data_IF_612264187630
#
_entry.id   IF_612264187630
#
_cell.length_a   1.000
_cell.length_b   1.000
_cell.length_c   1.000
_cell.angle_alpha   90.00
_cell.angle_beta   90.00
_cell.angle_gamma   90.00
#
_symmetry.space_group_name_H-M   'P 1'
#
loop_
_entity.id
_entity.type
_entity.pdbx_description
1 polymer ?
#
# COMPACT_ATOMS: atom_id res chain seq x y z
N UNK A 1 15.73 -20.22 -24.82
CA UNK A 1 15.99 -18.86 -25.36
C UNK A 1 14.79 -18.93 -25.87
N UNK A 2 13.80 -17.86 -24.89
CA UNK A 2 12.60 -16.88 -25.63
C UNK A 2 12.91 -16.68 -27.35
N UNK A 3 11.35 -16.62 -28.04
CA UNK A 3 10.55 -15.34 -28.56
C UNK A 3 9.46 -16.29 -29.39
N UNK A 4 8.94 -16.54 -29.03
CA UNK A 4 7.75 -17.07 -29.50
C UNK A 4 6.53 -16.12 -29.42
N UNK A 5 6.79 -14.68 -29.62
CA UNK A 5 5.94 -13.90 -28.94
C UNK A 5 5.63 -12.84 -30.13
N UNK A 6 5.29 -13.16 -31.38
CA UNK A 6 6.07 -11.90 -32.66
C UNK A 6 4.18 -12.10 -34.08
N UNK A 7 3.77 -13.31 -32.99
CA UNK A 7 2.65 -13.67 -34.02
C UNK A 7 1.06 -12.96 -33.41
N UNK A 8 0.91 -11.20 -33.11
CA UNK A 8 0.40 -10.09 -32.93
C UNK A 8 1.02 -8.77 -33.91
N UNK A 9 1.85 -9.57 -34.88
CA UNK A 9 2.71 -8.25 -35.44
C UNK A 9 1.72 -7.37 -35.78
N UNK A 10 1.83 -5.72 -35.00
CA UNK A 10 0.85 -4.60 -35.85
C UNK A 10 1.57 -4.33 -37.32
N UNK A 11 1.16 -4.79 -38.01
CA UNK A 11 1.52 -4.29 -39.34
C UNK A 11 1.23 -3.22 -39.88
N UNK A 12 2.20 -2.01 -39.43
CA UNK A 12 2.09 -0.50 -38.88
C UNK A 12 2.19 -0.17 -40.32
N UNK A 13 3.30 -0.51 -41.30
CA UNK A 13 3.80 -0.52 -42.77
C UNK A 13 2.50 -0.89 -43.68
N UNK A 14 1.86 -1.58 -43.80
CA UNK A 14 0.78 -2.28 -44.21
C UNK A 14 -0.44 -0.91 -43.97
N UNK A 15 -0.91 -0.18 -42.52
CA UNK A 15 -1.95 0.34 -42.17
C UNK A 15 -1.48 1.98 -42.16
N UNK A 16 -0.16 2.36 -42.58
CA UNK A 16 0.10 3.47 -43.29
C UNK A 16 0.42 4.02 -44.82
N UNK A 17 0.56 2.47 -45.54
CA UNK A 17 0.24 2.55 -46.49
C UNK A 17 -0.75 2.53 -47.22
N UNK A 18 -1.85 2.10 -46.57
CA UNK A 18 -3.50 2.43 -46.95
C UNK A 18 -3.86 3.91 -46.90
N UNK A 19 -3.36 4.57 -45.36
CA UNK A 19 -3.96 5.45 -45.17
C UNK A 19 -2.92 7.06 -46.07
N UNK A 20 -1.67 6.57 -46.89
CA UNK A 20 -1.49 7.45 -47.28
C UNK A 20 -1.81 7.31 -49.20
N UNK A 21 -2.10 6.16 -49.19
CA UNK A 21 -3.03 5.80 -50.85
C UNK A 21 -4.22 6.27 -50.34
N UNK A 22 -5.32 6.14 -49.61
CA UNK A 22 -6.38 7.14 -49.53
C UNK A 22 -6.30 8.94 -49.51
N UNK A 23 -5.06 9.12 -48.91
CA UNK A 23 -4.76 10.90 -48.67
C UNK A 23 -4.74 11.07 -50.40
N UNK A 24 -4.06 10.59 -50.46
CA UNK A 24 -3.47 11.27 -51.42
C UNK A 24 -4.32 10.80 -53.06
N UNK A 25 -4.85 9.88 -53.16
CA UNK A 25 -6.34 10.30 -53.63
C UNK A 25 -7.07 11.17 -54.18
N UNK A 26 -7.61 11.72 -52.31
CA UNK A 26 -8.88 12.57 -52.25
C UNK A 26 -7.95 14.19 -52.27
N UNK A 27 -6.42 14.28 -52.20
CA UNK A 27 -5.67 15.49 -51.78
C UNK A 27 -4.72 15.28 -52.70
N UNK A 28 -4.44 17.12 -53.45
CA UNK A 28 -3.23 17.11 -54.31
C UNK A 28 -2.22 17.82 -53.58
N UNK A 29 -0.99 16.66 -53.75
CA UNK A 29 0.12 17.30 -53.19
C UNK A 29 1.33 17.21 -53.80
N UNK A 30 2.08 18.47 -53.80
CA UNK A 30 3.61 18.20 -54.37
C UNK A 30 4.41 16.64 -53.65
N UNK A 31 4.76 16.40 -55.19
CA UNK A 31 5.74 15.09 -54.83
C UNK A 31 6.29 15.37 -53.82
N UNK A 32 7.43 16.41 -53.30
CA UNK A 32 8.16 16.66 -52.45
C UNK A 32 7.94 16.55 -51.06
N UNK A 33 6.05 16.84 -50.96
CA UNK A 33 5.76 16.27 -49.34
C UNK A 33 5.72 14.72 -49.15
N UNK A 34 5.74 13.95 -50.01
CA UNK A 34 5.33 12.54 -49.81
C UNK A 34 6.20 11.93 -49.00
N UNK A 35 7.37 11.95 -48.94
CA UNK A 35 8.30 11.28 -47.90
C UNK A 35 7.77 11.85 -46.70
N UNK A 36 7.63 13.34 -46.05
CA UNK A 36 7.53 13.84 -44.75
C UNK A 36 5.83 13.02 -44.18
N UNK A 37 4.84 12.89 -45.38
CA UNK A 37 3.68 12.24 -44.80
C UNK A 37 3.68 11.18 -44.20
N UNK A 38 4.31 10.21 -45.25
CA UNK A 38 4.35 8.61 -44.66
C UNK A 38 5.40 8.52 -43.27
N UNK A 39 6.26 8.98 -43.61
CA UNK A 39 7.08 9.27 -42.33
C UNK A 39 6.15 9.88 -40.89
N UNK A 40 5.50 10.64 -41.16
CA UNK A 40 4.69 11.34 -40.19
C UNK A 40 3.45 10.20 -39.92
N UNK A 41 3.22 9.86 -40.84
CA UNK A 41 1.92 8.79 -40.47
C UNK A 41 2.68 7.21 -39.81
N UNK A 42 3.30 6.85 -40.13
CA UNK A 42 4.30 5.55 -39.60
C UNK A 42 4.55 5.85 -38.08
N UNK A 43 5.11 7.57 -37.67
CA UNK A 43 5.66 7.32 -36.47
C UNK A 43 4.55 7.83 -35.54
N UNK A 44 3.51 8.29 -36.37
CA UNK A 44 2.14 8.45 -35.45
C UNK A 44 1.54 7.34 -35.44
N UNK A 45 1.53 6.56 -36.15
CA UNK A 45 1.26 4.57 -36.01
C UNK A 45 1.73 3.87 -34.89
N UNK A 46 3.17 4.10 -35.02
CA UNK A 46 4.46 3.37 -34.16
C UNK A 46 4.63 3.81 -32.57
N UNK A 47 3.52 5.35 -32.45
CA UNK A 47 3.43 5.83 -31.27
C UNK A 47 2.67 5.78 -30.46
N UNK A 48 1.41 5.20 -31.05
CA UNK A 48 0.42 4.21 -30.58
C UNK A 48 0.25 3.01 -30.29
N UNK A 49 1.33 2.40 -30.81
CA UNK A 49 1.50 1.03 -30.46
C UNK A 49 3.04 1.16 -29.19
N UNK A 50 3.37 2.15 -29.18
CA UNK A 50 4.29 2.13 -28.12
C UNK A 50 4.27 3.07 -27.05
N UNK A 51 3.22 2.49 -26.93
CA UNK A 51 2.96 3.19 -25.32
C UNK A 51 3.45 2.54 -23.89
N UNK A 52 4.81 1.77 -24.56
CA UNK A 52 5.45 1.36 -23.53
C UNK A 52 7.07 2.77 -23.09
N UNK A 53 6.97 3.54 -24.07
CA UNK A 53 7.97 4.20 -23.87
C UNK A 53 7.94 5.64 -23.67
N UNK A 54 7.25 6.55 -23.63
CA UNK A 54 7.25 7.38 -22.68
C UNK A 54 6.22 7.80 -21.27
N UNK A 55 6.16 6.83 -20.79
CA UNK A 55 6.20 6.96 -19.05
C UNK A 55 7.25 7.12 -18.70
N UNK A 56 8.43 7.95 -18.52
CA UNK A 56 9.11 8.08 -17.27
C UNK A 56 8.20 8.06 -16.35
N UNK A 57 8.08 6.65 -16.22
CA UNK A 57 7.90 6.53 -14.25
C UNK A 57 9.27 6.76 -14.04
N UNK A 58 9.71 8.27 -13.72
CA UNK A 58 10.00 8.89 -12.44
C UNK A 58 9.19 8.12 -11.70
N UNK A 59 9.44 7.09 -11.06
CA UNK A 59 9.73 6.91 -9.63
C UNK A 59 9.48 7.98 -8.53
N UNK A 60 8.90 8.58 -8.62
CA UNK A 60 8.66 9.66 -7.85
C UNK A 60 9.52 9.44 -6.93
N UNK A 61 10.41 10.99 -7.19
CA UNK A 61 11.92 11.01 -6.59
C UNK A 61 12.04 10.52 -4.97
N UNK A 62 13.06 9.31 -4.99
CA UNK A 62 12.76 8.74 -3.58
C UNK A 62 13.02 9.76 -2.68
N UNK A 63 11.67 9.99 -1.76
CA UNK A 63 11.89 10.95 -1.20
C UNK A 63 12.98 11.05 -0.19
N UNK A 64 13.87 12.45 -0.04
CA UNK A 64 15.22 12.24 0.60
C UNK A 64 14.46 12.27 1.77
N UNK A 65 15.74 12.08 2.93
CA UNK A 65 15.66 11.24 4.19
C UNK A 65 14.99 12.32 5.35
N UNK A 66 15.73 14.15 3.97
CA UNK A 66 15.20 15.52 5.09
C UNK A 66 13.64 15.25 4.79
N UNK A 67 12.70 14.71 3.40
CA UNK A 67 11.64 15.11 3.05
C UNK A 67 10.65 13.84 4.07
N UNK A 68 10.81 13.16 4.21
CA UNK A 68 10.29 11.76 5.48
C UNK A 68 10.54 12.42 6.80
N UNK A 69 11.37 12.94 7.46
CA UNK A 69 11.87 13.19 8.62
C UNK A 69 10.19 13.83 8.85
N UNK A 70 9.94 15.28 7.72
CA UNK A 70 9.30 15.94 7.62
C UNK A 70 7.93 15.68 7.25
N UNK A 71 7.67 14.94 6.82
CA UNK A 71 6.21 14.08 6.76
C UNK A 71 6.00 13.66 8.03
N UNK A 72 7.08 13.17 9.09
CA UNK A 72 6.30 13.29 10.38
C UNK A 72 6.13 14.53 11.07
N UNK A 73 4.66 14.77 11.36
CA UNK A 73 4.19 15.59 12.26
C UNK A 73 3.50 15.08 13.44
N UNK A 74 3.66 15.93 14.74
CA UNK A 74 2.95 15.34 15.99
C UNK A 74 1.96 14.93 15.68
N UNK A 75 1.19 16.11 15.33
CA UNK A 75 -0.45 15.83 15.05
C UNK A 75 -1.25 15.27 13.63
N UNK A 76 -0.41 15.38 12.59
CA UNK A 76 -0.25 14.50 11.04
C UNK A 76 0.65 13.65 10.35
N UNK A 77 0.78 12.70 9.67
CA UNK A 77 1.38 12.33 8.70
C UNK A 77 0.78 12.98 7.49
N UNK A 78 2.19 13.25 6.43
CA UNK A 78 2.58 13.84 5.35
C UNK A 78 1.74 12.94 4.12
N UNK A 79 0.93 12.42 3.26
CA UNK A 79 0.99 11.11 2.53
C UNK A 79 1.89 11.99 1.12
N UNK A 80 2.81 11.23 0.93
CA UNK A 80 3.65 11.49 -0.80
C UNK A 80 3.03 11.22 -1.49
N UNK A 81 1.34 10.56 -1.47
CA UNK A 81 0.63 10.45 -2.80
C UNK A 81 0.00 11.82 -3.20
N UNK A 82 -0.48 12.82 -2.11
CA UNK A 82 -1.25 13.89 -2.36
C UNK A 82 -0.84 14.84 -1.61
N UNK A 83 0.43 14.77 -0.85
CA UNK A 83 0.69 16.15 -0.36
C UNK A 83 0.15 16.26 0.94
N UNK A 84 -1.14 15.49 1.62
CA UNK A 84 -2.01 16.19 2.63
C UNK A 84 -1.45 15.44 4.15
N UNK A 85 -2.20 16.53 4.93
CA UNK A 85 -1.91 15.66 6.08
C UNK A 85 -2.86 14.89 6.93
N UNK A 86 -2.38 13.73 7.11
CA UNK A 86 -3.62 12.73 7.78
C UNK A 86 -3.08 12.12 9.31
N UNK A 87 -4.37 12.20 10.00
CA UNK A 87 -3.77 11.68 10.95
C UNK A 87 -3.38 9.85 11.12
N UNK A 88 -3.96 9.53 10.38
CA UNK A 88 -3.93 8.27 10.13
C UNK A 88 -3.93 7.87 9.10
N UNK A 89 -2.35 7.28 8.43
CA UNK A 89 -2.24 7.10 6.73
C UNK A 89 -3.19 5.71 6.13
N UNK A 90 -3.41 4.56 7.17
CA UNK A 90 -3.89 3.21 6.78
C UNK A 90 -5.30 3.79 5.74
N UNK A 91 -5.91 4.50 5.99
CA UNK A 91 -7.22 4.74 5.27
C UNK A 91 -7.30 5.26 4.38
N UNK A 92 -6.19 6.34 3.94
CA UNK A 92 -5.63 6.89 2.88
C UNK A 92 -5.30 5.94 1.91
N UNK A 93 -4.43 4.83 2.46
CA UNK A 93 -3.50 3.92 1.75
C UNK A 93 -4.77 2.81 0.97
N UNK A 94 -5.32 2.51 1.82
CA UNK A 94 -6.78 1.67 1.91
C UNK A 94 -7.77 2.33 0.71
N UNK A 95 -8.07 3.54 0.60
CA UNK A 95 -8.61 4.03 -0.94
C UNK A 95 -7.60 3.75 -2.10
N UNK A 96 -6.20 3.97 -1.90
CA UNK A 96 -5.52 3.78 -3.15
C UNK A 96 -5.13 2.49 -3.52
N UNK A 97 -5.73 1.55 -2.97
CA UNK A 97 -5.41 0.50 -2.80
C UNK A 97 -4.47 -0.30 -2.19
N UNK A 98 -3.24 0.24 -1.33
CA UNK A 98 -2.37 0.39 -0.98
C UNK A 98 -2.23 -0.17 0.62
N UNK A 99 -1.24 -1.08 1.14
CA UNK A 99 -0.75 -1.37 2.36
C UNK A 99 0.67 -0.50 2.75
N UNK A 100 0.58 0.00 3.95
CA UNK A 100 1.43 0.28 4.22
C UNK A 100 2.85 -0.32 4.18
N UNK A 101 3.00 -1.56 3.76
CA UNK A 101 4.02 -1.93 3.22
C UNK A 101 4.11 -1.94 1.96
N UNK A 102 3.59 -2.22 1.25
CA UNK A 102 3.64 -1.81 -0.22
C UNK A 102 3.79 -0.14 -0.55
N UNK A 103 3.41 0.90 0.35
CA UNK A 103 3.80 2.24 0.39
C UNK A 103 5.03 2.47 1.15
N UNK A 104 5.78 1.71 1.84
CA UNK A 104 7.04 1.90 2.60
C UNK A 104 8.04 2.25 1.25
N UNK A 105 7.98 0.42 0.52
CA UNK A 105 8.35 -0.05 -0.53
C UNK A 105 8.45 0.76 -1.98
N UNK A 106 7.20 1.48 -2.14
CA UNK A 106 6.98 2.42 -3.45
C UNK A 106 7.70 3.87 -3.56
N UNK A 107 7.78 4.40 -1.98
CA UNK A 107 8.58 5.80 -1.83
C UNK A 107 9.77 5.09 -0.73
N UNK A 108 10.32 3.94 -0.84
CA UNK A 108 11.79 3.37 0.06
C UNK A 108 11.59 4.44 1.36
N UNK A 109 10.59 4.40 1.91
CA UNK A 109 10.67 4.60 3.13
C UNK A 109 11.53 3.42 4.52
N UNK A 110 11.54 4.15 5.61
CA UNK A 110 11.91 3.34 7.01
C UNK A 110 10.94 2.18 6.83
N UNK A 111 11.36 1.09 7.68
CA UNK A 111 10.65 -0.04 8.10
C UNK A 111 9.91 0.63 9.24
N UNK A 112 10.47 1.82 9.84
CA UNK A 112 9.57 2.24 11.42
C UNK A 112 9.10 3.56 10.46
N UNK A 113 8.54 3.78 9.83
CA UNK A 113 7.71 4.53 9.45
C UNK A 113 6.17 4.31 10.22
N UNK A 114 6.06 5.53 10.93
CA UNK A 114 4.52 5.19 11.58
C UNK A 114 3.48 5.58 10.67
N UNK A 115 2.40 4.59 10.97
CA UNK A 115 1.44 4.63 10.10
C UNK A 115 0.31 5.96 10.37
N UNK A 116 0.00 6.01 11.86
CA UNK A 116 -0.76 7.15 12.49
C UNK A 116 0.02 8.12 13.33
N UNK A 117 -0.16 9.08 12.77
CA UNK A 117 0.20 10.49 14.10
C UNK A 117 0.86 10.01 15.50
N UNK A 118 1.23 10.74 16.31
CA UNK A 118 1.69 10.63 17.50
C UNK A 118 0.70 10.98 18.72
N UNK A 119 -0.07 11.74 18.42
CA UNK A 119 -1.02 12.66 19.42
C UNK A 119 -1.95 12.06 18.98
N UNK A 120 -2.73 11.72 17.77
CA UNK A 120 -3.69 10.61 17.81
C UNK A 120 -3.56 9.54 18.53
N UNK A 121 -2.82 8.85 18.54
CA UNK A 121 -2.40 7.43 19.42
C UNK A 121 -2.26 8.01 20.72
N UNK A 122 -2.13 8.85 20.87
CA UNK A 122 -1.66 9.26 22.47
C UNK A 122 -3.59 9.94 22.78
N UNK A 123 -3.79 10.27 22.54
CA UNK A 123 -5.22 10.38 22.57
C UNK A 123 -6.24 9.08 22.64
N UNK A 124 -5.98 8.55 22.05
CA UNK A 124 -6.83 7.42 21.72
C UNK A 124 -6.21 6.28 22.92
N UNK A 125 -4.99 6.03 23.02
CA UNK A 125 -4.25 5.59 24.17
C UNK A 125 -5.29 5.70 25.60
N UNK A 126 -5.13 7.33 25.81
CA UNK A 126 -5.59 7.89 27.24
C UNK A 126 -7.35 7.76 27.37
N UNK A 127 -7.98 7.73 26.15
CA UNK A 127 -9.39 6.97 26.56
C UNK A 127 -9.67 6.15 26.66
N UNK A 128 -8.76 4.72 26.00
CA UNK A 128 -8.37 3.84 25.75
C UNK A 128 -8.31 3.16 27.69
N UNK A 129 -7.40 3.94 28.28
CA UNK A 129 -6.82 3.58 29.92
C UNK A 129 -8.22 4.27 30.51
N UNK A 130 -8.98 5.88 30.17
CA UNK A 130 -9.69 5.66 31.36
C UNK A 130 -11.43 4.93 30.72
N UNK A 131 -11.49 4.54 29.67
CA UNK A 131 -12.70 3.16 29.40
C UNK A 131 -12.19 1.85 29.62
N UNK A 132 -11.07 1.91 30.64
CA UNK A 132 -10.75 0.51 31.59
C UNK A 132 -9.73 -0.81 30.78
N UNK A 133 -9.54 -0.16 29.45
CA UNK A 133 -8.41 -1.25 29.18
C UNK A 133 -7.44 -0.64 29.45
N UNK A 134 -6.44 -2.08 29.61
CA UNK A 134 -5.27 -2.48 29.90
C UNK A 134 -5.40 -2.46 31.35
N UNK A 135 -5.82 -2.36 32.25
CA UNK A 135 -5.89 -2.73 33.54
C UNK A 135 -6.12 -4.33 33.78
N UNK A 136 -5.02 -4.89 33.92
CA UNK A 136 -4.37 -5.99 34.15
C UNK A 136 -5.15 -5.87 35.42
N UNK A 137 -6.00 -7.13 35.65
CA UNK A 137 -6.51 -7.76 37.21
C UNK A 137 -5.27 -7.25 38.30
N UNK A 138 -5.33 -6.41 38.65
CA UNK A 138 -4.72 -6.79 40.15
C UNK A 138 -5.01 -8.09 40.75
N UNK A 139 -3.72 -8.38 41.22
CA UNK A 139 -3.98 -9.56 42.09
C UNK A 139 -4.11 -9.59 43.46
N UNK A 140 -5.44 -9.84 43.66
CA UNK A 140 -6.41 -8.98 44.81
C UNK A 140 -4.97 -9.74 45.77
N UNK A 141 -4.32 -8.48 46.89
CA UNK A 141 -3.72 -8.58 48.02
C UNK A 141 -4.45 -9.87 49.01
N UNK A 142 -3.27 -11.02 48.73
CA UNK A 142 -3.42 -11.86 49.64
C UNK A 142 -4.18 -11.98 50.52
N UNK A 143 -5.58 -12.77 50.16
CA UNK A 143 -6.78 -12.69 51.87
C UNK A 143 -5.80 -13.96 52.36
N UNK A 144 -5.36 -13.44 53.70
CA UNK A 144 -4.90 -14.11 54.80
C UNK A 144 -5.26 -15.50 54.50
N UNK A 145 -4.66 -16.72 53.96
CA UNK A 145 -4.91 -17.86 53.55
C UNK A 145 -4.99 -18.80 55.42
N UNK A 146 -6.37 -18.26 55.65
CA UNK A 146 -6.79 -19.27 56.76
C UNK A 146 -6.18 -20.95 56.68
N UNK A 147 -5.67 -21.37 57.47
CA UNK A 147 -4.92 -22.56 58.06
C UNK A 147 -6.25 -23.45 57.66
N UNK A 148 -6.34 -24.77 56.90
CA UNK A 148 -7.67 -25.65 57.06
C UNK A 148 -7.68 -26.68 58.28
N UNK A 149 -8.25 -26.12 59.14
CA UNK A 149 -8.58 -27.06 60.04
C UNK A 149 -8.42 -28.56 60.35
N UNK A 150 -7.66 -29.37 60.77
CA UNK A 150 -7.55 -30.45 60.87
C UNK A 150 -8.59 -31.62 60.90
N UNK A 151 -8.96 -33.23 60.21
CA UNK A 151 -9.77 -33.47 60.90
C UNK A 151 -9.68 -34.15 61.66
N UNK A 152 -10.79 -34.33 62.74
CA UNK A 152 -10.78 -35.53 63.92
C UNK A 152 -10.97 -36.47 63.53
N UNK A 153 -10.27 -37.84 64.17
CA UNK A 153 -10.45 -39.29 63.87
C UNK A 153 -11.96 -39.80 64.38
N UNK A 154 -12.45 -40.27 63.68
CA UNK A 154 -14.03 -40.88 64.04
C UNK A 154 -13.65 -42.34 65.00
N UNK A 155 -13.93 -42.31 65.84
CA UNK A 155 -13.55 -43.43 66.94
C UNK A 155 -14.16 -44.78 66.57
N UNK A 156 -13.48 -45.98 66.62
CA UNK A 156 -14.11 -47.56 66.54
C UNK A 156 -14.90 -48.36 67.29
N UNK A 157 -16.63 -48.29 66.73
CA UNK A 157 -17.07 -49.02 67.59
C UNK A 157 -17.52 -50.55 67.08
N UNK A 158 -16.76 -51.58 68.08
CA UNK A 158 -16.97 -52.89 68.51
C UNK A 158 -18.55 -53.15 68.17
N UNK A 159 -19.14 -53.47 68.20
CA UNK A 159 -20.03 -54.85 68.18
C UNK A 159 -19.92 -56.33 67.92
N UNK A 160 -20.10 -56.99 68.96
CA UNK A 160 -19.73 -58.98 68.68
C UNK A 160 -21.16 -58.98 68.92
N UNK A 161 -21.07 -60.46 68.82
CA UNK A 161 -21.99 -61.64 68.76
C UNK A 161 -23.68 -61.52 69.03
N UNK A 162 -24.55 -61.93 68.17
CA UNK A 162 -25.37 -63.22 68.46
C UNK A 162 -25.53 -63.56 67.65
#
# INVERSE_FOLDING_TARGET
MTDDAEARGNNYTELAADIVSAFVSNNSLPVAELPALISGVYAALTGLGSEKQAAETEAAPRPTPAQVRKSITPDALVSFIDGKPYKTLKRHLSTHGLDIHAYRQRYGLPGDYPSTAANYSAQRSQLAKSLGLGQQRRPAPAAERAEPAAPKPRGRRKAAAA
#
